data_IF_234427783531
#
_entry.id   IF_234427783531
#
_cell.length_a   1.000
_cell.length_b   1.000
_cell.length_c   1.000
_cell.angle_alpha   90.00
_cell.angle_beta   90.00
_cell.angle_gamma   90.00
#
_symmetry.space_group_name_H-M   'P 1'
#
loop_
_entity.id
_entity.type
_entity.pdbx_description
1 polymer ?
#
# COMPACT_ATOMS: atom_id res chain seq x y z
N UNK A 1 19.70 7.16 8.02
CA UNK A 1 19.75 6.44 7.29
C UNK A 1 19.56 6.34 6.52
N UNK A 2 19.48 6.92 5.60
CA UNK A 2 19.49 7.19 4.55
C UNK A 2 19.59 5.58 3.95
N UNK A 3 19.09 4.71 4.26
CA UNK A 3 19.65 3.81 3.44
C UNK A 3 18.64 3.87 2.14
N UNK A 4 19.84 3.74 0.86
CA UNK A 4 19.67 3.56 -0.39
C UNK A 4 18.42 2.16 -0.69
N UNK A 5 17.53 2.55 -1.21
CA UNK A 5 16.06 1.96 -1.65
C UNK A 5 16.92 1.08 -3.13
N UNK A 6 16.70 -0.46 -3.26
CA UNK A 6 16.92 -0.91 -4.05
C UNK A 6 16.72 -0.66 -5.44
N UNK A 7 17.04 -0.41 -6.57
CA UNK A 7 16.30 -0.01 -7.93
C UNK A 7 14.82 -1.25 -8.02
N UNK A 8 14.82 -2.45 -7.17
CA UNK A 8 13.72 -3.38 -8.14
C UNK A 8 12.80 -2.61 -7.28
N UNK A 9 13.01 -1.90 -5.67
CA UNK A 9 11.77 -1.64 -5.37
C UNK A 9 10.88 -0.78 -6.01
N UNK A 10 11.62 0.41 -6.55
CA UNK A 10 10.65 1.33 -7.46
C UNK A 10 10.33 0.30 -8.42
N UNK A 11 10.82 -0.74 -9.25
CA UNK A 11 9.95 -1.38 -9.92
C UNK A 11 8.57 -2.23 -9.41
N UNK A 12 8.52 -2.82 -7.47
CA UNK A 12 7.38 -2.67 -7.61
C UNK A 12 6.30 -1.55 -7.14
N UNK A 13 6.87 -0.59 -6.98
CA UNK A 13 6.13 0.23 -6.73
C UNK A 13 5.49 0.93 -7.83
N UNK A 14 6.06 0.68 -9.15
CA UNK A 14 5.71 1.03 -10.29
C UNK A 14 4.43 0.58 -10.82
N UNK A 15 4.57 -1.17 -10.03
CA UNK A 15 3.20 -2.04 -10.82
C UNK A 15 1.66 -1.52 -9.58
N UNK A 16 2.27 -0.74 -8.44
CA UNK A 16 0.95 -0.62 -7.90
C UNK A 16 0.60 0.55 -8.59
N UNK A 17 1.38 1.90 -9.16
CA UNK A 17 1.27 2.73 -9.77
C UNK A 17 0.42 2.55 -11.03
N UNK A 18 1.16 1.64 -11.56
CA UNK A 18 -0.11 1.18 -13.36
C UNK A 18 -1.19 0.20 -12.67
N UNK A 19 -1.94 -0.40 -11.71
CA UNK A 19 -3.32 -0.36 -11.46
C UNK A 19 -3.87 0.49 -11.17
N UNK A 20 -3.29 1.68 -10.21
CA UNK A 20 -4.15 3.05 -9.90
C UNK A 20 -4.13 3.60 -11.25
N UNK A 21 -3.29 3.59 -12.15
CA UNK A 21 -4.01 3.93 -13.17
C UNK A 21 -4.84 3.63 -14.49
N UNK A 22 -4.81 2.36 -13.68
CA UNK A 22 -6.13 1.37 -14.63
C UNK A 22 -7.24 1.92 -13.64
N UNK A 23 -7.38 2.23 -12.21
CA UNK A 23 -8.36 2.65 -11.74
C UNK A 23 -9.18 4.19 -12.27
N UNK A 24 -7.95 5.16 -12.74
CA UNK A 24 -8.43 6.03 -12.79
C UNK A 24 -9.09 6.60 -14.32
N UNK A 25 -9.32 5.58 -14.87
CA UNK A 25 -10.16 5.14 -16.25
C UNK A 25 -11.78 5.24 -16.08
N UNK A 26 -11.69 4.30 -14.51
CA UNK A 26 -13.39 4.46 -14.39
C UNK A 26 -13.76 4.82 -13.13
N UNK A 27 -12.69 5.91 -12.21
CA UNK A 27 -13.12 6.36 -10.79
C UNK A 27 -12.11 7.31 -11.04
N UNK A 28 -12.49 8.61 -10.00
CA UNK A 28 -11.67 10.11 -10.36
C UNK A 28 -10.88 9.28 -9.40
N UNK A 29 -9.40 10.78 -9.41
CA UNK A 29 -8.21 10.48 -9.02
C UNK A 29 -8.41 10.28 -7.33
N UNK A 30 -8.80 10.80 -6.79
CA UNK A 30 -9.63 11.11 -5.60
C UNK A 30 -9.81 9.74 -4.66
N UNK A 31 -11.05 9.13 -5.38
CA UNK A 31 -11.39 8.07 -4.85
C UNK A 31 -10.02 6.61 -5.06
N UNK A 32 -9.27 6.94 -6.44
CA UNK A 32 -8.28 5.74 -6.72
C UNK A 32 -7.41 6.39 -5.31
N UNK A 33 -6.98 7.54 -5.27
CA UNK A 33 -6.11 7.57 -3.83
C UNK A 33 -6.58 7.33 -2.74
N UNK A 34 -7.49 7.29 -2.32
CA UNK A 34 -8.27 6.81 -1.12
C UNK A 34 -7.77 5.38 -1.01
N UNK A 35 -8.59 4.70 -2.20
CA UNK A 35 -8.76 3.71 -2.29
C UNK A 35 -6.95 2.70 -1.69
N UNK A 36 -6.17 3.09 -2.38
CA UNK A 36 -4.82 3.09 -2.27
C UNK A 36 -4.39 3.34 -0.69
N UNK A 37 -4.95 4.45 -0.51
CA UNK A 37 -4.16 4.55 1.31
C UNK A 37 -5.37 3.77 1.99
N UNK A 38 -6.34 3.02 2.54
CA UNK A 38 -6.45 1.79 2.90
C UNK A 38 -6.57 0.39 2.37
N UNK A 39 -5.95 0.38 1.11
CA UNK A 39 -5.52 -1.05 0.78
C UNK A 39 -4.12 -1.02 1.73
N UNK A 40 -3.14 -0.28 1.58
CA UNK A 40 -2.05 0.15 2.29
C UNK A 40 -2.33 -0.37 3.24
N UNK A 41 -2.83 0.31 4.25
CA UNK A 41 -3.46 0.56 6.18
C UNK A 41 -4.04 -1.46 5.94
N UNK A 42 -4.84 -1.72 5.07
CA UNK A 42 -5.01 -3.04 5.44
C UNK A 42 -3.87 -4.09 5.11
N UNK A 43 -3.37 -3.97 4.35
CA UNK A 43 -2.16 -4.78 4.07
C UNK A 43 -0.65 -5.14 5.31
N UNK A 44 -0.59 -3.58 5.64
CA UNK A 44 0.36 -3.14 6.66
C UNK A 44 -0.43 -3.75 8.19
N UNK A 45 -1.45 -3.59 8.08
CA UNK A 45 -2.29 -4.36 9.34
C UNK A 45 -1.96 -5.96 9.33
N UNK A 46 -1.95 -6.65 7.87
CA UNK A 46 -2.42 -7.68 7.99
C UNK A 46 -0.75 -8.39 8.53
N UNK A 47 0.34 -7.49 7.64
CA UNK A 47 1.70 -7.94 7.87
C UNK A 47 2.16 -7.97 9.83
N UNK A 48 1.60 -7.07 10.44
CA UNK A 48 2.47 -6.63 11.69
C UNK A 48 1.03 -7.92 12.41
N UNK A 49 0.27 -8.62 12.35
CA UNK A 49 -0.64 -9.60 12.79
C UNK A 49 0.49 -11.21 12.35
N UNK A 50 0.80 -11.24 10.89
CA UNK A 50 1.38 -11.94 10.94
C UNK A 50 2.77 -12.13 11.35
N UNK A 51 3.74 -11.30 11.71
CA UNK A 51 4.89 -11.21 12.60
C UNK A 51 4.42 -11.65 13.68
N UNK A 52 3.54 -10.80 14.46
CA UNK A 52 3.21 -10.99 15.89
C UNK A 52 1.78 -10.69 16.16
N UNK A 53 1.02 -12.10 15.98
CA UNK A 53 -0.25 -12.52 16.19
C UNK A 53 -0.43 -12.08 17.20
N UNK A 54 0.01 -11.96 18.38
CA UNK A 54 -0.36 -11.02 19.30
C UNK A 54 -0.82 -9.58 19.79
N UNK A 55 -0.45 -8.75 19.09
CA UNK A 55 -0.23 -7.46 18.78
C UNK A 55 -1.61 -7.34 18.53
N UNK A 56 -1.61 -5.92 18.97
CA UNK A 56 -3.09 -5.11 19.07
C UNK A 56 -2.72 -3.74 18.65
N UNK A 57 -3.71 -4.21 17.04
CA UNK A 57 -3.82 -3.02 16.19
C UNK A 57 -4.74 -1.65 16.67
N UNK A 58 -4.23 -0.48 16.46
CA UNK A 58 -5.12 0.91 16.67
C UNK A 58 -6.16 1.19 16.12
N UNK A 59 -6.90 1.24 16.86
CA UNK A 59 -8.05 1.36 15.81
C UNK A 59 -9.12 0.48 14.90
N UNK A 60 -8.61 -0.69 15.56
CA UNK A 60 -8.72 -2.02 15.27
C UNK A 60 -10.29 -2.18 15.61
#
# INVERSE_FOLDING_TARGET
MADKVPPEFYDLVNRFIAVANEMTGDYNTSRVSAVIMYAAARYNAHCLLALDPDATLPGA
#
